data_IF_888086206097
#
_entry.id   IF_888086206097
#
_cell.length_a   1.000
_cell.length_b   1.000
_cell.length_c   1.000
_cell.angle_alpha   90.00
_cell.angle_beta   90.00
_cell.angle_gamma   90.00
#
_symmetry.space_group_name_H-M   'P 1'
#
loop_
_entity.id
_entity.type
_entity.pdbx_description
1 polymer ?
#
# COMPACT_ATOMS: atom_id res chain seq x y z
N UNK A 1 -8.40 -2.19 11.23
CA UNK A 1 -8.44 -3.10 10.37
C UNK A 1 -7.47 -4.06 9.34
N UNK A 2 -7.49 -4.98 9.66
CA UNK A 2 -6.30 -5.67 8.03
C UNK A 2 -7.33 -5.99 6.55
N UNK A 3 -6.72 -5.22 5.86
CA UNK A 3 -8.03 -5.44 4.52
C UNK A 3 -6.40 -6.13 3.37
N UNK A 4 -6.88 -6.87 2.54
CA UNK A 4 -6.01 -7.37 1.30
C UNK A 4 -6.66 -6.99 0.23
N UNK A 5 -6.07 -6.41 -0.71
CA UNK A 5 -5.86 -6.18 -2.01
C UNK A 5 -5.60 -6.85 -3.76
N UNK A 6 -6.05 -7.28 -4.18
CA UNK A 6 -5.66 -8.23 -5.39
C UNK A 6 -5.59 -6.96 -6.88
N UNK A 7 -4.67 -6.61 -7.48
CA UNK A 7 -4.63 -6.34 -8.72
C UNK A 7 -3.88 -6.54 -10.25
N UNK A 8 -4.39 -6.61 -10.76
CA UNK A 8 -3.51 -7.03 -12.18
C UNK A 8 -3.33 -6.21 -13.09
N UNK A 9 -2.16 -5.71 -13.73
CA UNK A 9 -1.78 -5.15 -14.35
C UNK A 9 -0.99 -5.19 -15.68
N UNK A 10 -1.32 -5.34 -16.65
CA UNK A 10 -0.86 -6.13 -17.75
C UNK A 10 -0.12 -7.37 -16.93
N UNK A 11 1.00 -7.56 -17.41
CA UNK A 11 1.51 -9.22 -16.81
C UNK A 11 1.83 -9.16 -15.30
N UNK A 12 2.14 -7.72 -14.40
CA UNK A 12 2.11 -7.71 -13.38
C UNK A 12 1.06 -8.35 -12.24
N UNK A 13 1.44 -8.90 -11.26
CA UNK A 13 0.01 -8.82 -10.25
C UNK A 13 1.00 -8.56 -9.25
N UNK A 14 -0.47 -8.12 -8.27
CA UNK A 14 -0.43 -7.38 -7.22
C UNK A 14 -0.54 -7.64 -6.18
N UNK A 15 -0.16 -7.64 -4.90
CA UNK A 15 -0.93 -7.76 -3.55
C UNK A 15 -0.93 -6.83 -2.79
N UNK A 16 -1.73 -6.59 -2.12
CA UNK A 16 -1.34 -5.16 -0.97
C UNK A 16 -2.31 -5.63 0.13
N UNK A 17 -1.17 -5.66 1.06
CA UNK A 17 -2.00 -5.61 2.99
C UNK A 17 -1.62 -4.49 3.28
N UNK A 18 -2.95 -3.82 4.20
CA UNK A 18 -3.35 -2.71 4.77
C UNK A 18 -3.72 -3.31 6.27
N UNK A 19 -3.08 -2.12 7.24
CA UNK A 19 -3.85 -2.36 8.43
C UNK A 19 -4.17 -0.62 8.41
N UNK A 20 -5.25 -0.60 8.57
CA UNK A 20 -5.92 0.33 9.47
C UNK A 20 -6.12 0.57 11.23
N UNK A 21 -5.32 1.28 11.72
CA UNK A 21 -5.83 1.92 13.23
C UNK A 21 -5.99 3.05 13.63
N UNK A 22 -7.15 3.39 14.35
CA UNK A 22 -7.85 4.17 14.50
C UNK A 22 -7.01 5.33 15.79
N UNK A 23 -5.96 6.22 15.63
CA UNK A 23 -4.87 6.62 16.16
C UNK A 23 -4.15 8.08 15.00
N UNK A 24 -3.88 8.34 16.28
CA UNK A 24 -3.62 9.88 15.96
C UNK A 24 -2.48 10.30 16.01
N UNK A 25 -1.98 9.13 15.56
CA UNK A 25 -0.15 9.41 15.83
C UNK A 25 0.25 10.04 14.13
N UNK A 26 1.21 10.57 13.94
CA UNK A 26 1.75 11.31 12.49
C UNK A 26 2.65 10.25 11.84
N UNK A 27 2.78 9.20 12.35
CA UNK A 27 3.67 7.65 11.65
C UNK A 27 2.55 7.36 10.63
N UNK A 28 1.33 7.98 10.73
CA UNK A 28 0.56 7.00 9.66
C UNK A 28 0.66 7.75 7.94
N UNK A 29 0.04 6.87 7.03
CA UNK A 29 -0.16 7.70 6.14
C UNK A 29 -1.31 8.45 5.82
N UNK A 30 -0.96 9.14 5.29
CA UNK A 30 -1.73 10.98 5.34
C UNK A 30 -3.05 10.22 4.80
N UNK A 31 -4.39 11.01 5.76
CA UNK A 31 -5.45 11.16 5.16
C UNK A 31 -6.28 9.36 5.74
N UNK A 32 -5.66 7.98 5.67
CA UNK A 32 -6.24 7.14 5.29
C UNK A 32 -5.91 6.38 6.79
N UNK A 33 -5.47 6.45 7.44
CA UNK A 33 -5.22 5.65 9.30
C UNK A 33 -4.35 4.52 8.88
N UNK A 34 -4.03 4.47 7.81
CA UNK A 34 -3.00 3.53 7.33
C UNK A 34 -1.48 3.04 7.96
N UNK A 35 -1.66 2.36 8.90
CA UNK A 35 -0.39 2.11 9.81
C UNK A 35 0.64 1.23 9.27
N UNK A 36 0.13 0.51 8.35
CA UNK A 36 1.01 -0.60 7.50
C UNK A 36 0.37 -0.82 6.52
N UNK A 37 1.27 -0.84 4.95
CA UNK A 37 1.15 -0.91 3.76
C UNK A 37 1.99 -1.81 3.04
N UNK A 38 1.80 -3.17 2.46
CA UNK A 38 2.78 -3.30 1.47
C UNK A 38 2.15 -3.95 0.58
N UNK A 39 3.43 -4.12 -0.25
CA UNK A 39 2.69 -4.21 -2.16
C UNK A 39 3.64 -5.48 -2.61
N UNK A 40 3.39 -6.48 -2.71
CA UNK A 40 4.21 -7.24 -2.95
C UNK A 40 3.57 -7.20 -4.76
N UNK A 41 4.91 -7.68 -5.80
CA UNK A 41 4.28 -7.52 -7.08
C UNK A 41 5.24 -9.11 -7.46
N UNK A 42 4.44 -9.84 -8.18
CA UNK A 42 4.86 -11.25 -8.91
C UNK A 42 5.60 -12.13 -7.66
N UNK A 43 5.33 -12.36 -6.41
CA UNK A 43 5.81 -12.43 -4.97
C UNK A 43 6.43 -11.66 -4.47
N UNK A 44 7.20 -11.01 -4.69
CA UNK A 44 8.05 -9.85 -4.26
C UNK A 44 7.74 -8.15 -3.64
N UNK A 45 8.62 -8.10 -2.74
CA UNK A 45 7.88 -7.12 -1.94
C UNK A 45 8.73 -5.68 -2.68
N UNK A 46 8.16 -4.78 -3.02
CA UNK A 46 8.01 -3.90 -3.91
C UNK A 46 8.10 -2.16 -2.56
N UNK A 47 7.29 -2.78 -2.17
CA UNK A 47 6.73 -1.54 -1.14
C UNK A 47 6.83 -1.93 -0.15
N UNK A 48 6.77 -0.90 0.92
CA UNK A 48 6.56 -1.44 2.41
C UNK A 48 6.41 -0.17 3.42
N UNK A 49 5.52 0.38 4.02
CA UNK A 49 5.85 1.03 4.84
C UNK A 49 5.18 0.54 6.36
N UNK A 50 5.86 0.62 7.19
CA UNK A 50 5.24 0.31 8.60
C UNK A 50 6.24 0.86 9.44
N UNK A 51 5.04 1.58 10.61
CA UNK A 51 5.68 2.53 11.62
C UNK A 51 6.33 3.75 11.55
N UNK A 52 6.27 4.31 9.85
CA UNK A 52 7.09 5.00 9.68
C UNK A 52 8.73 5.10 9.03
N UNK A 53 8.50 3.15 9.27
CA UNK A 53 9.83 3.12 7.92
C UNK A 53 9.46 2.70 6.72
N UNK A 54 9.99 3.15 5.78
CA UNK A 54 9.66 2.81 4.40
C UNK A 54 11.03 1.87 3.82
N UNK A 55 10.58 1.35 2.50
CA UNK A 55 11.32 0.43 1.38
C UNK A 55 10.34 1.01 0.25
N UNK A 56 11.44 1.64 -0.22
CA UNK A 56 10.76 1.94 -1.89
C UNK A 56 11.78 1.37 -3.03
N UNK A 57 10.70 0.16 -3.88
CA UNK A 57 12.02 -0.38 -4.92
C UNK A 57 10.93 -0.46 -6.12
N UNK A 58 9.72 0.56 -5.84
CA UNK A 58 8.93 0.43 -7.08
C UNK A 58 9.27 1.11 -8.31
N UNK A 59 8.72 0.73 -9.91
CA UNK A 59 9.73 1.64 -10.87
C UNK A 59 7.89 2.62 -10.81
N UNK A 60 7.71 3.34 -11.80
CA UNK A 60 6.73 4.23 -12.26
C UNK A 60 5.47 3.58 -12.15
N UNK A 61 5.53 2.79 -12.84
CA UNK A 61 4.09 1.68 -13.07
C UNK A 61 3.41 1.30 -11.63
N UNK A 62 4.36 0.80 -11.27
CA UNK A 62 4.24 0.59 -9.63
C UNK A 62 3.81 1.69 -8.65
N UNK A 63 3.98 2.59 -9.10
CA UNK A 63 3.72 4.35 -8.51
C UNK A 63 2.54 4.26 -8.84
N UNK A 64 2.19 4.45 -9.86
CA UNK A 64 0.80 4.41 -10.43
C UNK A 64 -0.27 3.58 -10.09
N UNK A 65 0.08 2.11 -9.84
CA UNK A 65 -0.59 1.12 -9.35
C UNK A 65 -0.75 1.46 -7.58
N UNK A 66 0.18 1.73 -6.94
CA UNK A 66 0.45 2.44 -5.85
C UNK A 66 -0.75 3.53 -5.38
N UNK A 67 -0.74 4.52 -6.11
CA UNK A 67 -1.65 5.73 -5.95
C UNK A 67 -2.84 5.45 -6.42
N UNK A 68 -3.23 4.62 -6.96
CA UNK A 68 -4.60 4.30 -7.55
C UNK A 68 -5.32 3.02 -6.19
N UNK A 69 -4.59 2.16 -6.20
CA UNK A 69 -4.75 1.53 -4.28
C UNK A 69 -5.12 2.32 -3.36
N UNK A 70 -4.03 3.55 -3.51
CA UNK A 70 -4.30 4.78 -2.37
C UNK A 70 -6.00 5.18 -2.56
N UNK A 71 -5.80 5.42 -3.65
CA UNK A 71 -7.22 6.32 -3.44
C UNK A 71 -8.20 5.29 -3.78
N UNK A 72 -8.20 4.20 -4.00
CA UNK A 72 -9.29 3.27 -4.05
C UNK A 72 -9.68 3.39 -2.47
N UNK A 73 -8.69 2.80 -1.74
CA UNK A 73 -8.61 2.68 -0.13
C UNK A 73 -9.18 4.40 1.06
N UNK A 74 -8.83 5.27 -0.29
CA UNK A 74 -9.76 6.35 0.79
C UNK A 74 -10.82 7.11 0.38
N UNK A 75 -11.40 6.49 -1.04
CA UNK A 75 -12.99 6.63 -0.97
C UNK A 75 -14.40 5.71 -0.50
N UNK A 76 -13.52 4.26 0.10
CA UNK A 76 -14.29 3.74 1.08
C UNK A 76 -14.05 4.30 2.46
#
# INVERSE_FOLDING_TARGET
>A
MWEIMTRTVGDRHYICEFLREDTTDPRNIDGAWIRILTIKRDGEYIYQYRYGNEIDNMDDIDRTVCQAVLDNFNEL
#
